data_IF_044238810728
#
_entry.id   IF_044238810728
#
_cell.length_a   1.000
_cell.length_b   1.000
_cell.length_c   1.000
_cell.angle_alpha   90.00
_cell.angle_beta   90.00
_cell.angle_gamma   90.00
#
_symmetry.space_group_name_H-M   'P 1'
#
loop_
_entity.id
_entity.type
_entity.pdbx_description
1 polymer ?
#
# COMPACT_ATOMS: atom_id res chain seq x y z
N UNK A 1 -10.52 14.12 -2.66
CA UNK A 1 -10.16 12.97 -3.34
C UNK A 1 -8.79 12.24 -3.70
N UNK A 2 -8.78 11.43 -2.98
CA UNK A 2 -7.28 10.75 -3.79
C UNK A 2 -7.43 10.59 -5.08
N UNK A 3 -6.67 11.07 -6.14
CA UNK A 3 -6.82 10.75 -7.21
C UNK A 3 -6.66 8.91 -7.31
N UNK A 4 -7.93 9.05 -8.05
CA UNK A 4 -7.61 7.61 -8.95
C UNK A 4 -7.83 7.14 -9.96
N UNK A 5 -6.76 6.82 -10.81
CA UNK A 5 -6.57 6.65 -12.52
C UNK A 5 -6.76 4.72 -12.89
N UNK A 6 -7.99 4.86 -12.96
CA UNK A 6 -9.03 4.02 -13.45
C UNK A 6 -9.25 3.10 -12.19
N UNK A 7 -8.97 1.64 -12.41
CA UNK A 7 -8.79 0.55 -11.48
C UNK A 7 -7.42 0.42 -10.52
N UNK A 8 -6.65 1.31 -10.78
CA UNK A 8 -5.31 1.06 -10.29
C UNK A 8 -5.56 1.57 -9.04
N UNK A 9 -4.81 0.63 -7.85
CA UNK A 9 -4.86 0.27 -6.36
C UNK A 9 -3.78 2.08 -5.71
N UNK A 10 -4.30 3.38 -5.19
CA UNK A 10 -3.66 4.52 -4.52
C UNK A 10 -2.17 3.79 -4.14
N UNK A 11 -1.41 4.69 -4.32
CA UNK A 11 0.02 4.59 -3.54
C UNK A 11 0.26 6.22 -3.04
N UNK A 12 -0.13 6.50 -2.10
CA UNK A 12 -0.57 7.45 -1.45
C UNK A 12 1.14 7.52 -0.83
N UNK A 13 1.91 8.96 -1.28
CA UNK A 13 3.03 9.42 -0.25
C UNK A 13 2.47 10.49 0.52
N UNK A 14 3.11 10.30 2.02
CA UNK A 14 2.77 11.33 3.30
C UNK A 14 3.64 10.98 3.79
N UNK A 15 5.17 10.87 3.47
CA UNK A 15 6.29 11.80 4.18
C UNK A 15 6.72 12.53 2.97
N UNK A 16 6.84 13.46 3.09
CA UNK A 16 7.89 14.30 2.07
C UNK A 16 9.26 14.71 2.63
N UNK A 17 9.63 14.35 3.58
CA UNK A 17 10.82 15.11 3.93
C UNK A 17 12.04 14.26 3.17
N UNK A 18 12.55 13.14 1.81
CA UNK A 18 13.34 12.53 1.50
C UNK A 18 12.84 12.14 0.35
N UNK A 19 12.97 13.20 -0.94
CA UNK A 19 12.24 12.70 -2.27
C UNK A 19 13.22 11.20 -2.76
N UNK A 20 14.48 11.21 -2.20
CA UNK A 20 15.05 10.27 -3.36
C UNK A 20 14.75 8.62 -2.06
N UNK A 21 14.32 8.80 -1.37
CA UNK A 21 13.37 7.85 -0.56
C UNK A 21 12.65 7.10 -1.11
N UNK A 22 11.58 8.62 -1.64
CA UNK A 22 10.10 8.22 -2.32
C UNK A 22 10.58 7.71 -3.34
N UNK A 23 11.56 8.43 -4.26
CA UNK A 23 12.52 7.40 -5.88
C UNK A 23 12.75 5.65 -5.15
N UNK A 24 13.00 5.37 -4.35
CA UNK A 24 13.75 4.31 -3.76
C UNK A 24 12.17 3.33 -3.96
N UNK A 25 11.46 3.98 -3.49
CA UNK A 25 10.58 2.88 -3.03
C UNK A 25 9.40 2.86 -4.31
N UNK A 26 9.20 3.97 -4.81
CA UNK A 26 8.97 3.71 -6.45
C UNK A 26 9.46 2.69 -7.78
N UNK A 27 10.88 2.66 -7.02
CA UNK A 27 11.77 1.71 -8.22
C UNK A 27 11.10 0.17 -7.36
N UNK A 28 11.38 -0.02 -6.11
CA UNK A 28 11.45 -1.19 -5.27
C UNK A 28 10.23 -1.81 -6.27
N UNK A 29 8.55 -0.99 -5.98
CA UNK A 29 7.33 -1.48 -6.14
C UNK A 29 6.99 -1.88 -7.93
N UNK A 30 8.44 -0.67 -8.68
CA UNK A 30 7.83 -1.11 -10.28
C UNK A 30 8.70 -2.75 -10.56
N UNK A 31 9.23 -3.53 -9.77
CA UNK A 31 10.31 -4.73 -9.79
C UNK A 31 9.58 -5.72 -9.80
N UNK A 32 9.14 -6.59 -11.10
CA UNK A 32 8.50 -7.63 -11.14
C UNK A 32 8.58 -8.95 -9.65
N UNK A 33 8.06 -9.46 -9.83
CA UNK A 33 7.52 -10.56 -8.83
C UNK A 33 8.53 -11.91 -9.71
N UNK A 34 9.23 -12.84 -9.37
CA UNK A 34 10.18 -13.97 -9.94
C UNK A 34 9.08 -14.64 -10.77
N UNK A 35 7.48 -14.39 -11.05
CA UNK A 35 7.08 -15.11 -11.80
C UNK A 35 6.26 -14.22 -12.89
N UNK A 36 6.60 -12.85 -12.59
CA UNK A 36 6.53 -11.30 -13.78
C UNK A 36 4.97 -10.61 -12.91
N UNK A 37 4.93 -10.52 -12.22
CA UNK A 37 3.92 -10.24 -11.31
C UNK A 37 3.90 -8.89 -10.83
N UNK A 38 3.29 -7.97 -11.05
CA UNK A 38 3.41 -6.39 -10.36
C UNK A 38 2.25 -6.24 -9.75
N UNK A 39 2.18 -5.26 -8.77
CA UNK A 39 1.35 -4.32 -8.43
C UNK A 39 0.64 -3.58 -9.12
N UNK A 40 -0.47 -3.57 -9.57
CA UNK A 40 -1.33 -2.33 -10.30
C UNK A 40 -1.58 -0.77 -9.27
N UNK A 41 -0.27 -0.42 -9.47
CA UNK A 41 -0.68 0.70 -9.03
C UNK A 41 -0.63 2.16 -9.21
N UNK A 42 -1.34 3.15 -8.81
CA UNK A 42 -1.37 4.79 -9.05
C UNK A 42 -0.21 5.59 -8.23
N UNK A 43 0.30 5.75 -8.40
CA UNK A 43 1.48 6.99 -7.75
C UNK A 43 0.94 8.17 -7.66
N UNK A 44 0.85 8.58 -5.95
CA UNK A 44 0.14 9.86 -5.92
C UNK A 44 1.33 10.29 -5.12
N UNK A 45 2.02 11.40 -5.54
CA UNK A 45 2.95 12.12 -5.09
C UNK A 45 2.54 13.89 -5.04
N UNK A 46 1.41 13.85 -4.40
CA UNK A 46 0.84 15.36 -3.78
C UNK A 46 1.22 15.82 -2.62
N UNK A 47 1.34 17.14 -2.23
CA UNK A 47 1.95 17.44 -0.77
C UNK A 47 0.66 17.95 -0.29
N UNK A 48 -0.76 17.80 -0.77
CA UNK A 48 -2.19 17.49 -0.16
C UNK A 48 -1.85 16.63 1.39
N UNK A 49 -1.01 15.46 1.05
CA UNK A 49 -1.35 14.38 1.68
C UNK A 49 0.11 14.32 2.44
N UNK A 50 0.90 15.09 3.19
CA UNK A 50 1.71 15.32 3.68
C UNK A 50 1.20 15.40 5.25
N UNK A 51 1.61 14.50 5.87
CA UNK A 51 1.19 14.06 7.58
C UNK A 51 0.00 13.47 7.13
N UNK A 52 -0.93 13.23 5.64
CA UNK A 52 -2.13 12.47 6.28
C UNK A 52 -2.48 11.11 7.22
N UNK A 53 -3.59 11.12 7.85
CA UNK A 53 -3.75 10.31 8.55
C UNK A 53 -4.41 9.25 8.08
N UNK A 54 -3.76 7.88 7.86
CA UNK A 54 -4.58 6.55 7.34
C UNK A 54 -6.03 5.80 7.26
N UNK A 55 -6.78 6.87 8.64
CA UNK A 55 -7.41 6.53 8.55
C UNK A 55 -8.68 7.61 8.23
N UNK A 56 -8.11 8.46 7.59
CA UNK A 56 -9.36 9.43 6.92
C UNK A 56 -8.86 9.67 5.97
N UNK A 57 -7.50 9.24 5.13
CA UNK A 57 -7.84 8.56 4.23
C UNK A 57 -8.62 7.10 3.41
N UNK A 58 -8.74 6.39 4.41
CA UNK A 58 -9.66 4.82 4.17
C UNK A 58 -11.13 5.56 4.18
N UNK A 59 -11.35 6.29 5.19
CA UNK A 59 -12.78 7.00 5.52
C UNK A 59 -13.18 7.79 3.56
N UNK A 60 -12.49 8.62 3.51
CA UNK A 60 -12.56 9.55 2.33
C UNK A 60 -12.42 8.21 0.99
N UNK A 61 -11.99 7.36 0.65
CA UNK A 61 -11.71 6.52 -0.46
C UNK A 61 -12.87 5.70 -0.28
N UNK A 62 -13.32 4.96 0.87
CA UNK A 62 -15.09 4.26 0.81
C UNK A 62 -15.97 5.53 0.45
N UNK A 63 -16.25 6.32 0.94
CA UNK A 63 -17.17 7.59 0.63
C UNK A 63 -17.36 7.89 -1.03
N UNK A 64 -16.04 7.86 -2.02
CA UNK A 64 -15.54 8.19 -3.23
C UNK A 64 -15.11 7.44 -4.62
N UNK A 65 -14.67 6.33 -4.15
CA UNK A 65 -13.85 5.35 -4.75
C UNK A 65 -13.76 4.35 -5.41
N UNK A 66 -14.82 3.87 -3.61
CA UNK A 66 -14.31 2.34 -4.04
C UNK A 66 -13.56 1.45 -4.13
N UNK A 67 -12.24 1.75 -3.74
CA UNK A 67 -11.10 1.48 -4.24
C UNK A 67 -11.17 -0.05 -3.17
N UNK A 68 -10.83 -0.97 -3.34
CA UNK A 68 -10.47 -2.15 -2.50
C UNK A 68 -9.24 -2.39 -1.46
N UNK A 69 -8.04 -1.12 -2.00
CA UNK A 69 -7.08 -1.65 -1.09
C UNK A 69 -6.32 0.11 -1.23
N UNK A 70 -5.90 0.68 -0.01
CA UNK A 70 -5.10 2.15 -0.12
C UNK A 70 -3.91 1.67 0.14
N UNK A 71 -2.60 1.83 -0.79
CA UNK A 71 -1.05 2.20 0.05
C UNK A 71 -0.45 3.16 0.32
N UNK A 72 0.11 3.53 1.02
CA UNK A 72 0.29 4.67 1.91
C UNK A 72 2.17 4.20 1.99
N UNK A 73 2.77 5.51 1.55
CA UNK A 73 4.65 5.50 2.20
C UNK A 73 4.41 6.50 2.96
N UNK A 74 4.55 6.22 4.49
CA UNK A 74 4.48 6.72 5.12
C UNK A 74 6.44 7.06 5.62
N UNK A 75 6.72 7.54 7.09
CA UNK A 75 7.42 8.10 7.51
C UNK A 75 8.34 6.60 7.76
N UNK A 76 7.59 5.65 8.29
CA UNK A 76 8.45 4.49 8.02
C UNK A 76 8.90 3.62 7.20
N UNK A 77 8.01 3.85 5.74
CA UNK A 77 7.95 3.31 4.52
C UNK A 77 9.60 4.34 4.13
N UNK A 78 9.63 5.64 4.43
CA UNK A 78 10.88 6.47 3.97
C UNK A 78 11.95 6.03 4.87
N UNK A 79 12.34 5.73 6.09
CA UNK A 79 12.95 5.69 6.66
C UNK A 79 13.65 4.20 6.85
N UNK A 80 13.16 2.95 7.17
CA UNK A 80 13.20 1.60 7.21
C UNK A 80 13.89 0.88 6.00
N UNK A 81 14.79 0.11 5.99
CA UNK A 81 15.65 -0.78 5.02
C UNK A 81 15.02 -1.43 4.12
N UNK A 82 13.58 -2.37 4.74
CA UNK A 82 13.29 -3.04 3.71
C UNK A 82 11.64 -2.23 2.89
N UNK A 83 11.58 -1.06 3.75
CA UNK A 83 10.45 -0.03 3.09
C UNK A 83 9.06 -0.10 3.07
N UNK A 84 9.19 -1.07 4.33
CA UNK A 84 7.60 -1.42 4.63
C UNK A 84 6.32 -0.45 4.50
N UNK A 85 5.42 -0.52 3.10
CA UNK A 85 4.68 0.20 3.12
C UNK A 85 3.23 -0.25 3.39
N UNK A 86 2.28 0.23 4.13
CA UNK A 86 1.05 0.28 4.99
C UNK A 86 0.15 0.14 4.12
N UNK A 87 -0.61 -1.07 4.05
CA UNK A 87 -1.76 -1.50 3.14
C UNK A 87 -3.18 -0.82 4.04
N UNK A 88 -3.53 -0.17 4.01
CA UNK A 88 -5.13 0.20 4.48
C UNK A 88 -6.52 -0.46 3.51
N UNK A 89 -7.15 -1.27 4.92
CA UNK A 89 -8.40 -1.71 4.07
C UNK A 89 -9.99 -0.48 4.07
N UNK A 90 -10.32 0.47 3.13
CA UNK A 90 -10.81 1.03 3.37
C UNK A 90 -12.39 0.70 3.82
N UNK A 91 -12.60 -0.84 3.51
CA UNK A 91 -14.00 -1.20 3.91
C UNK A 91 -14.17 -3.04 4.45
N UNK A 92 -14.70 -2.25 6.09
CA UNK A 92 -15.06 -1.42 6.69
C UNK A 92 -13.56 -0.68 7.15
N UNK A 93 -13.50 0.85 7.24
CA UNK A 93 -12.39 1.79 7.18
C UNK A 93 -11.93 1.05 8.29
N UNK A 94 -10.07 0.78 7.98
CA UNK A 94 -9.29 1.03 9.73
C UNK A 94 -8.30 -0.06 9.82
N UNK A 95 -8.76 -1.19 8.87
CA UNK A 95 -8.01 -2.55 8.72
C UNK A 95 -6.55 -2.26 8.14
N UNK A 96 -5.32 -2.53 8.91
CA UNK A 96 -4.10 -1.86 8.20
C UNK A 96 -3.32 -3.10 8.76
N UNK A 97 -1.67 -2.98 7.84
CA UNK A 97 -0.78 -4.13 8.24
C UNK A 97 0.24 -3.50 7.17
N UNK A 98 1.27 -3.91 7.47
CA UNK A 98 2.86 -3.48 6.27
C UNK A 98 3.09 -4.39 5.76
N UNK A 99 3.39 -4.29 4.40
CA UNK A 99 3.59 -5.02 3.29
C UNK A 99 5.16 -4.75 3.03
N UNK A 100 6.39 -5.44 2.79
CA UNK A 100 7.39 -5.36 1.82
C UNK A 100 7.07 -5.00 0.18
N UNK A 101 8.10 -4.07 -0.13
CA UNK A 101 7.42 -3.80 -1.69
C UNK A 101 7.90 -5.29 -2.99
N UNK A 102 8.51 -6.15 -2.43
CA UNK A 102 8.65 -7.58 -3.03
C UNK A 102 7.26 -8.23 -2.92
N UNK A 103 6.66 -8.26 -2.25
CA UNK A 103 5.28 -9.30 -1.72
C UNK A 103 3.91 -8.35 -2.04
N UNK A 104 4.00 -7.16 -2.28
CA UNK A 104 2.87 -5.79 -2.41
C UNK A 104 2.28 -6.91 -3.74
N UNK A 105 2.76 -7.11 -4.84
CA UNK A 105 1.61 -7.69 -6.16
C UNK A 105 1.08 -8.84 -5.50
N UNK A 106 1.22 -9.44 -4.48
CA UNK A 106 0.65 -10.26 -4.15
C UNK A 106 -0.90 -10.23 -3.41
N UNK A 107 -0.90 -9.04 -2.58
CA UNK A 107 -1.67 -8.35 -1.70
C UNK A 107 -2.44 -7.71 -2.68
N UNK A 108 -2.07 -7.27 -3.41
CA UNK A 108 -2.73 -5.88 -4.40
C UNK A 108 -3.49 -6.48 -5.53
N UNK A 109 -2.87 -7.42 -6.25
CA UNK A 109 -3.68 -8.38 -7.40
C UNK A 109 -5.13 -9.29 -6.81
N UNK A 110 -4.24 -10.03 -5.30
CA UNK A 110 -5.36 -11.13 -4.41
C UNK A 110 -6.58 -9.89 -4.04
N UNK A 111 -6.38 -8.70 -3.83
CA UNK A 111 -7.80 -7.95 -2.59
C UNK A 111 -8.70 -7.34 -3.88
N UNK A 112 -7.36 -6.33 -4.53
CA UNK A 112 -8.11 -5.97 -5.60
C UNK A 112 -8.93 -6.51 -6.43
N UNK A 113 -8.96 -8.07 -7.18
CA UNK A 113 -9.83 -9.19 -7.94
C UNK A 113 -10.58 -9.45 -7.18
N UNK A 114 -10.35 -9.68 -5.94
CA UNK A 114 -11.55 -10.33 -4.60
C UNK A 114 -10.72 -11.69 -4.79
N UNK A 115 -9.87 -11.99 -4.74
CA UNK A 115 -9.43 -13.33 -5.19
C UNK A 115 -9.17 -14.00 -3.41
N UNK A 116 -8.63 -12.94 -2.71
CA UNK A 116 -8.46 -13.38 -1.35
C UNK A 116 -8.57 -11.89 -0.91
N UNK A 117 -8.94 -12.62 0.83
CA UNK A 117 -9.55 -11.16 1.99
C UNK A 117 -8.48 -10.27 2.24
N UNK A 118 -8.39 -9.32 2.73
CA UNK A 118 -7.50 -8.71 3.38
C UNK A 118 -6.83 -9.24 4.46
N UNK A 119 -8.04 -9.13 5.61
CA UNK A 119 -8.22 -9.71 6.61
C UNK A 119 -6.80 -11.20 6.70
N UNK A 120 -6.92 -12.01 5.58
CA UNK A 120 -5.63 -13.29 5.79
C UNK A 120 -4.61 -12.77 5.23
N UNK A 121 -4.49 -11.83 4.81
CA UNK A 121 -2.90 -10.91 4.90
C UNK A 121 -2.97 -10.44 5.88
N UNK A 122 -3.95 -9.13 6.40
CA UNK A 122 -3.30 -8.85 7.71
C UNK A 122 -3.08 -9.87 8.77
N UNK A 123 -3.55 -11.00 9.25
CA UNK A 123 -3.12 -12.27 9.81
C UNK A 123 -2.00 -13.09 9.71
N UNK A 124 -1.39 -12.93 8.86
CA UNK A 124 -0.52 -13.20 8.06
C UNK A 124 1.28 -12.29 8.32
N UNK A 125 1.08 -11.49 9.14
CA UNK A 125 2.36 -10.50 9.26
C UNK A 125 2.74 -11.33 10.38
N UNK A 126 4.18 -10.95 10.17
CA UNK A 126 5.10 -10.96 11.38
C UNK A 126 5.26 -10.79 12.44
N UNK A 127 5.88 -10.63 13.65
CA UNK A 127 5.75 -9.84 14.90
C UNK A 127 5.89 -8.94 14.63
N UNK A 128 6.24 -8.18 13.77
CA UNK A 128 6.65 -6.40 13.85
C UNK A 128 5.72 -6.13 12.68
N UNK A 129 4.29 -6.93 12.27
CA UNK A 129 3.69 -6.23 11.60
C UNK A 129 3.57 -6.28 10.16
N UNK A 130 4.17 -6.58 9.49
CA UNK A 130 4.75 -6.72 8.74
C UNK A 130 4.71 -7.87 7.58
N UNK A 131 3.80 -8.23 6.53
CA UNK A 131 3.94 -9.45 5.67
C UNK A 131 5.13 -9.34 4.75
N UNK A 132 5.86 -10.63 4.91
CA UNK A 132 7.02 -10.77 3.92
C UNK A 132 6.49 -12.13 3.17
N UNK A 133 5.13 -12.53 2.92
CA UNK A 133 4.72 -13.62 2.32
C UNK A 133 4.26 -15.07 3.03
N UNK A 134 3.77 -15.35 2.65
CA UNK A 134 2.74 -16.44 2.95
C UNK A 134 4.03 -17.49 3.85
N UNK A 135 3.72 -17.80 5.21
CA UNK A 135 4.69 -18.98 5.56
C UNK A 135 4.32 -20.68 5.17
N UNK A 136 5.32 -21.37 4.77
CA UNK A 136 5.16 -22.82 5.04
C UNK A 136 4.78 -23.46 6.04
#
# INVERSE_FOLDING_TARGET
MIPIDGDRTPLVRTDFSNDRAWERVIEAVSKPSVDGFLANLNPVNDHRYDNADPFKLAEEADANTNVALIVIADSRTMIEPQMPLLCVDPIPPGGQFRCIPAELWGVENNVSLANMDFSEFASAVEADGVFRGFQD
#
